data_IF_469408023592
#
_entry.id   IF_469408023592
#
_cell.length_a   1.000
_cell.length_b   1.000
_cell.length_c   1.000
_cell.angle_alpha   90.00
_cell.angle_beta   90.00
_cell.angle_gamma   90.00
#
_symmetry.space_group_name_H-M   'P 1'
#
loop_
_entity.id
_entity.type
_entity.pdbx_description
1 polymer ?
#
# COMPACT_ATOMS: atom_id res chain seq x y z
N UNK A 1 6.73 4.18 -15.39
CA UNK A 1 6.74 2.53 -15.33
C UNK A 1 6.29 1.68 -14.46
N UNK A 2 6.26 0.67 -14.52
CA UNK A 2 5.78 -0.57 -13.78
C UNK A 2 6.94 -1.30 -12.64
N UNK A 3 6.48 -1.19 -11.51
CA UNK A 3 6.65 -2.14 -10.00
C UNK A 3 6.38 -3.36 -10.21
N UNK A 4 7.32 -4.00 -10.48
CA UNK A 4 7.50 -5.26 -10.04
C UNK A 4 6.84 -5.99 -8.94
N UNK A 5 5.77 -6.87 -9.09
CA UNK A 5 5.47 -7.16 -7.77
C UNK A 5 6.79 -7.65 -6.50
N UNK A 6 7.78 -8.50 -7.21
CA UNK A 6 9.04 -9.13 -6.55
C UNK A 6 9.90 -7.85 -6.39
N UNK A 7 9.51 -6.63 -6.39
CA UNK A 7 10.66 -5.64 -5.87
C UNK A 7 10.76 -6.01 -4.86
N UNK A 8 12.03 -5.36 -4.44
CA UNK A 8 12.28 -4.90 -3.10
C UNK A 8 11.87 -3.87 -2.48
N UNK A 9 11.73 -3.76 -0.71
CA UNK A 9 11.51 -2.42 -0.35
C UNK A 9 11.66 -1.40 -0.58
N UNK A 10 13.34 -1.25 -0.65
CA UNK A 10 14.50 -0.27 -1.32
C UNK A 10 14.12 0.05 -2.75
N UNK A 11 13.77 -0.72 -3.74
CA UNK A 11 13.05 -0.54 -5.55
C UNK A 11 11.92 0.26 -5.26
N UNK A 12 10.79 -0.23 -4.91
CA UNK A 12 9.19 0.00 -4.21
C UNK A 12 9.53 1.69 -3.81
N UNK A 13 10.81 1.97 -2.96
CA UNK A 13 10.67 3.48 -2.08
C UNK A 13 11.35 4.50 -3.30
N UNK A 14 11.99 3.89 -3.86
CA UNK A 14 13.02 4.56 -5.19
C UNK A 14 11.92 4.97 -6.15
N UNK A 15 11.09 4.03 -6.66
CA UNK A 15 9.82 4.16 -7.42
C UNK A 15 8.91 5.76 -6.55
N UNK A 16 8.95 4.79 -5.49
CA UNK A 16 8.08 5.89 -5.25
C UNK A 16 8.25 7.39 -4.70
N UNK A 17 9.94 7.47 -4.93
CA UNK A 17 10.56 8.66 -4.69
C UNK A 17 10.50 9.39 -3.19
N UNK A 18 10.14 8.36 -1.75
CA UNK A 18 10.15 8.79 -1.43
C UNK A 18 11.77 8.80 -0.11
N UNK A 19 11.62 9.63 0.54
CA UNK A 19 12.77 9.77 1.61
C UNK A 19 12.25 8.62 3.17
N UNK A 20 13.22 8.71 3.66
CA UNK A 20 13.09 7.26 4.65
C UNK A 20 11.78 7.38 5.61
N UNK A 21 11.63 8.86 5.92
CA UNK A 21 10.41 9.19 7.14
C UNK A 21 8.80 8.77 6.15
N UNK A 22 8.96 9.59 4.90
CA UNK A 22 7.69 9.55 4.00
C UNK A 22 7.32 8.13 3.80
N UNK A 23 8.29 7.39 3.21
CA UNK A 23 8.37 5.96 3.20
C UNK A 23 8.07 5.03 4.74
N UNK A 24 8.07 5.58 5.86
CA UNK A 24 7.56 4.44 6.92
C UNK A 24 6.29 5.35 7.31
N UNK A 25 5.75 6.29 6.60
CA UNK A 25 4.29 6.78 7.35
C UNK A 25 3.42 6.27 5.62
N UNK A 26 3.92 5.82 4.51
CA UNK A 26 2.78 4.93 3.85
C UNK A 26 2.98 3.62 3.91
N UNK A 27 3.98 3.61 4.87
CA UNK A 27 4.14 1.97 5.42
C UNK A 27 3.13 1.72 6.41
N UNK A 28 2.96 2.83 7.74
CA UNK A 28 1.86 3.11 8.52
C UNK A 28 0.09 2.97 8.00
N UNK A 29 -0.04 3.76 6.83
CA UNK A 29 -1.16 3.99 6.16
C UNK A 29 -1.53 2.66 5.75
N UNK A 30 -0.54 1.95 4.51
CA UNK A 30 -1.06 1.06 4.19
C UNK A 30 -1.59 -0.19 5.06
N UNK A 31 -0.63 -0.24 6.38
CA UNK A 31 -0.60 -1.91 7.43
C UNK A 31 -2.29 -1.50 7.99
N UNK A 32 -2.68 -0.19 8.02
CA UNK A 32 -3.70 0.46 8.69
C UNK A 32 -5.01 -0.55 7.73
N UNK A 33 -4.96 0.24 6.54
CA UNK A 33 -5.60 -0.70 5.64
C UNK A 33 -6.00 -2.16 5.44
N UNK A 34 -4.46 -2.54 5.60
CA UNK A 34 -4.38 -4.08 5.55
C UNK A 34 -5.06 -5.11 6.75
N UNK A 35 -4.71 -4.39 7.73
CA UNK A 35 -5.45 -4.87 8.81
C UNK A 35 -7.46 -4.69 9.19
N UNK A 36 -7.48 -3.42 8.10
CA UNK A 36 -8.89 -3.31 8.59
C UNK A 36 -9.43 -4.14 7.15
N UNK A 37 -8.64 -4.76 6.14
CA UNK A 37 -8.89 -5.60 4.56
C UNK A 37 -8.96 -7.18 5.43
N UNK A 38 -8.36 -7.54 6.20
CA UNK A 38 -8.14 -8.72 7.33
C UNK A 38 -9.28 -9.65 7.55
N UNK A 39 -10.50 -8.57 7.76
CA UNK A 39 -11.44 -9.28 8.57
C UNK A 39 -12.37 -10.01 6.87
N UNK A 40 -12.03 -9.39 6.06
CA UNK A 40 -12.76 -9.73 5.07
C UNK A 40 -12.58 -10.22 3.96
N UNK A 41 -11.21 -10.30 3.45
CA UNK A 41 -10.53 -11.01 2.77
C UNK A 41 -8.90 -11.59 3.44
N UNK A 42 -8.87 -12.16 2.83
CA UNK A 42 -7.46 -13.41 3.14
C UNK A 42 -6.11 -12.74 1.98
N UNK A 43 -6.73 -12.46 0.77
CA UNK A 43 -5.29 -12.04 -0.35
C UNK A 43 -5.70 -10.71 -0.58
N UNK A 44 -4.63 -10.07 -1.38
CA UNK A 44 -5.28 -8.49 -2.23
C UNK A 44 -5.91 -8.90 -3.20
N UNK A 45 -5.35 -10.17 -4.32
CA UNK A 45 -5.88 -10.40 -5.47
C UNK A 45 -8.09 -10.86 -4.96
N UNK A 46 -8.16 -11.31 -4.08
CA UNK A 46 -9.58 -11.06 -3.59
C UNK A 46 -10.56 -9.89 -3.67
N UNK A 47 -9.44 -8.26 -3.48
CA UNK A 47 -10.06 -7.23 -3.03
C UNK A 47 -10.52 -6.74 -4.21
N UNK A 48 -12.06 -6.60 -4.16
CA UNK A 48 -12.96 -5.83 -5.56
C UNK A 48 -12.43 -4.61 -6.20
N UNK A 49 -12.04 -4.39 -7.36
CA UNK A 49 -10.96 -3.16 -7.93
C UNK A 49 -11.55 -1.92 -7.38
N UNK A 50 -13.27 -1.76 -6.94
CA UNK A 50 -13.46 -0.35 -6.37
C UNK A 50 -12.87 -0.14 -4.65
N UNK A 51 -13.23 -1.43 -4.33
CA UNK A 51 -12.71 -1.16 -3.09
C UNK A 51 -10.86 -1.02 -2.99
N UNK A 52 -9.89 -1.71 -4.34
CA UNK A 52 -8.79 -1.32 -3.96
C UNK A 52 -8.68 0.27 -4.56
N UNK A 53 -9.63 0.59 -5.67
CA UNK A 53 -9.62 2.17 -5.75
C UNK A 53 -9.68 3.30 -4.92
N UNK A 54 -10.66 2.89 -3.69
CA UNK A 54 -11.19 3.67 -2.59
C UNK A 54 -9.82 3.28 -1.37
N UNK A 55 -8.89 2.46 -1.42
CA UNK A 55 -7.96 2.27 -0.49
C UNK A 55 -6.98 3.07 -1.16
N UNK A 56 -6.76 3.48 -2.37
CA UNK A 56 -5.64 4.21 -3.56
C UNK A 56 -5.69 5.53 -2.68
N UNK A 57 -6.89 5.85 -3.24
CA UNK A 57 -6.99 7.42 -2.54
C UNK A 57 -7.29 7.86 -1.21
N UNK A 58 -7.73 7.00 -0.26
CA UNK A 58 -7.66 6.95 0.87
C UNK A 58 -6.28 7.23 1.86
N UNK A 59 -5.19 6.30 0.77
CA UNK A 59 -4.32 6.19 1.27
C UNK A 59 -3.15 7.48 0.92
N UNK A 60 -3.74 8.08 -0.87
CA UNK A 60 -3.37 9.09 -1.04
C UNK A 60 -3.43 10.46 -0.28
N UNK A 61 -4.66 10.85 0.28
CA UNK A 61 -5.26 11.42 0.86
C UNK A 61 -4.68 11.71 2.04
N UNK A 62 -4.10 11.07 2.74
CA UNK A 62 -3.46 10.74 4.02
C UNK A 62 -1.60 11.24 3.68
N UNK A 63 -1.66 10.92 2.69
CA UNK A 63 0.02 11.56 2.37
C UNK A 63 -0.21 12.76 1.92
N UNK A 64 -0.94 13.63 1.37
CA UNK A 64 -0.87 14.64 1.03
C UNK A 64 -1.00 15.58 1.73
N UNK A 65 -2.18 15.06 2.79
CA UNK A 65 -2.06 15.74 4.77
C UNK A 65 -0.83 16.14 5.00
N UNK A 66 -0.16 15.08 4.88
CA UNK A 66 1.39 14.70 5.29
C UNK A 66 2.35 15.51 4.58
N UNK A 67 2.08 15.87 3.18
CA UNK A 67 2.77 16.78 2.20
C UNK A 67 4.12 15.33 1.60
N UNK A 68 3.50 14.26 1.74
CA UNK A 68 4.10 13.68 0.87
C UNK A 68 3.51 12.97 0.04
N UNK A 69 4.78 12.88 -1.67
CA UNK A 69 3.99 12.56 -2.86
C UNK A 69 3.44 11.01 -2.75
N UNK A 70 2.21 11.60 -3.76
CA UNK A 70 1.62 10.32 -4.17
C UNK A 70 1.83 9.09 -4.55
N UNK A 71 1.04 8.41 -4.56
CA UNK A 71 1.42 6.70 -5.02
C UNK A 71 0.64 6.66 -5.86
N UNK A 72 1.01 5.61 -7.15
CA UNK A 72 0.27 4.54 -7.78
C UNK A 72 -0.27 3.48 -7.74
N UNK A 73 -1.45 2.86 -8.05
CA UNK A 73 -1.80 1.45 -8.10
C UNK A 73 -0.67 0.49 -8.13
N UNK A 74 0.50 0.53 -8.89
CA UNK A 74 1.53 -0.44 -8.71
C UNK A 74 1.83 -0.53 -7.98
N UNK A 75 2.06 0.42 -7.07
CA UNK A 75 3.22 0.69 -5.63
C UNK A 75 2.07 -0.01 -4.49
N UNK A 76 0.55 0.53 -4.56
CA UNK A 76 -0.44 -0.17 -3.65
C UNK A 76 -0.26 -1.75 -3.82
N UNK A 77 -0.37 -1.93 -4.90
CA UNK A 77 -0.88 -3.22 -5.54
C UNK A 77 0.75 -4.32 -4.61
N UNK A 78 1.92 -3.57 -4.61
CA UNK A 78 2.95 -4.44 -4.55
C UNK A 78 2.68 -4.28 -3.15
N UNK A 79 2.54 -3.24 -2.67
CA UNK A 79 2.48 -2.99 -0.79
C UNK A 79 1.50 -4.13 -0.10
N UNK A 80 0.04 -4.13 -0.83
CA UNK A 80 -0.95 -4.97 -0.14
C UNK A 80 -0.76 -5.93 -0.39
N UNK A 81 -0.32 -6.21 -1.45
CA UNK A 81 -0.33 -8.11 -1.47
C UNK A 81 0.74 -8.42 -0.51
N UNK A 82 1.35 -7.57 0.26
CA UNK A 82 2.80 -8.25 0.94
C UNK A 82 1.96 -7.80 2.52
N UNK A 83 1.41 -6.60 2.70
CA UNK A 83 0.63 -6.33 4.07
C UNK A 83 -0.18 -6.96 4.71
N UNK A 84 -1.37 -7.48 3.51
CA UNK A 84 -2.55 -8.48 3.92
C UNK A 84 -1.83 -9.90 4.26
N UNK A 85 -0.74 -10.34 3.37
CA UNK A 85 -0.31 -11.58 3.40
C UNK A 85 0.60 -11.71 5.10
N UNK A 86 0.82 -11.16 5.96
CA UNK A 86 1.33 -10.66 7.43
C UNK A 86 0.48 -10.12 7.93
N UNK A 87 -1.02 -9.92 7.98
CA UNK A 87 -1.75 -9.99 8.97
C UNK A 87 -2.24 -11.43 9.76
N UNK A 88 -2.29 -12.18 10.49
CA UNK A 88 -2.72 -13.04 11.20
C UNK A 88 -4.04 -13.01 11.42
N UNK A 89 -4.19 -14.21 10.48
CA UNK A 89 -6.16 -14.61 10.53
C UNK A 89 -6.42 -14.71 12.06
N UNK A 90 -7.02 -14.49 12.91
CA UNK A 90 -7.46 -15.25 13.88
C UNK A 90 -8.91 -16.33 13.31
#
# INVERSE_FOLDING_TARGET
>A
MTLKLRATARDAQTFARHNSFQWRRFLAFTKTEAERLAANHTSWRDVPADTAAAILENVNTQLKVEKIPEIDGDLLNWRMSQALRKVPHC
#
